data_IF_930674512517
#
_entry.id   IF_930674512517
#
_cell.length_a   1.000
_cell.length_b   1.000
_cell.length_c   1.000
_cell.angle_alpha   90.00
_cell.angle_beta   90.00
_cell.angle_gamma   90.00
#
_symmetry.space_group_name_H-M   'P 1'
#
loop_
_entity.id
_entity.type
_entity.pdbx_description
1 polymer ?
#
# COMPACT_ATOMS: atom_id res chain seq x y z
N UNK A 1 7.93 -11.80 13.76
CA UNK A 1 8.07 -10.52 13.16
C UNK A 1 6.80 -10.18 14.23
N UNK A 2 6.86 -9.19 15.37
CA UNK A 2 5.99 -8.78 16.53
C UNK A 2 4.85 -8.09 16.17
N UNK A 3 3.67 -8.41 15.48
CA UNK A 3 3.17 -7.67 14.76
C UNK A 3 2.09 -6.77 15.51
N UNK A 4 1.62 -5.33 15.60
CA UNK A 4 1.26 -4.40 16.20
C UNK A 4 -0.39 -4.21 15.55
N UNK A 5 -1.68 -4.16 16.58
CA UNK A 5 -2.51 -4.10 16.12
C UNK A 5 -2.56 -2.52 15.98
N UNK A 6 -3.46 -2.60 14.72
CA UNK A 6 -3.42 -0.96 14.49
C UNK A 6 -5.00 -0.70 13.37
N UNK A 7 -4.92 0.28 12.97
CA UNK A 7 -5.59 0.82 11.41
C UNK A 7 -4.83 1.86 10.48
N UNK A 8 -5.70 1.58 9.65
CA UNK A 8 -5.38 2.58 8.06
C UNK A 8 -6.52 3.03 8.13
N UNK A 9 -6.45 4.40 7.15
CA UNK A 9 -5.31 5.61 7.68
C UNK A 9 -4.71 5.42 8.99
N UNK A 10 -3.83 5.73 9.44
CA UNK A 10 -3.27 5.79 10.40
C UNK A 10 -3.26 6.88 11.51
N UNK A 11 -3.21 8.24 10.73
CA UNK A 11 -3.18 9.39 11.30
C UNK A 11 -5.17 10.23 11.52
N UNK A 12 -6.10 9.13 11.28
CA UNK A 12 -7.34 9.63 11.95
C UNK A 12 -7.39 8.96 13.15
N UNK A 13 -7.90 9.39 14.65
CA UNK A 13 -8.58 8.84 15.44
C UNK A 13 -10.12 8.07 15.29
N UNK A 14 -9.91 6.77 15.95
CA UNK A 14 -11.31 6.17 15.74
C UNK A 14 -11.07 4.98 17.16
N UNK A 15 -11.87 6.05 17.94
CA UNK A 15 -11.89 5.18 19.35
C UNK A 15 -11.82 3.28 19.55
N UNK A 16 -12.11 3.19 18.44
CA UNK A 16 -11.61 1.73 18.25
C UNK A 16 -11.06 1.07 17.10
N UNK A 17 -10.18 0.86 16.59
CA UNK A 17 -9.66 0.32 15.33
C UNK A 17 -10.55 -0.31 14.42
N UNK A 18 -11.44 -1.17 15.04
CA UNK A 18 -12.15 -1.91 14.15
C UNK A 18 -12.88 -0.58 12.96
N UNK A 19 -13.56 0.22 13.79
CA UNK A 19 -14.23 1.37 13.10
C UNK A 19 -13.38 2.12 11.56
N UNK A 20 -12.49 1.32 11.72
CA UNK A 20 -11.34 2.33 10.47
C UNK A 20 -11.29 0.76 9.65
N UNK A 21 -9.84 0.78 8.67
CA UNK A 21 -9.60 -0.54 8.05
C UNK A 21 -8.31 -0.77 8.98
N UNK A 22 -9.06 -2.16 9.91
CA UNK A 22 -8.11 -2.58 11.09
C UNK A 22 -7.12 -3.28 10.35
N UNK A 23 -5.81 -3.11 10.58
CA UNK A 23 -4.77 -3.97 10.34
C UNK A 23 -3.67 -4.41 11.52
N UNK A 24 -3.09 -5.40 11.04
CA UNK A 24 -1.47 -5.94 12.21
C UNK A 24 -0.02 -5.01 11.27
N UNK A 25 0.07 -4.35 12.00
CA UNK A 25 1.80 -3.69 11.01
C UNK A 25 3.32 -4.36 11.79
N UNK A 26 4.15 -4.20 11.15
CA UNK A 26 4.83 -3.79 11.56
C UNK A 26 6.70 -3.37 10.54
N UNK A 27 7.45 -2.86 10.87
CA UNK A 27 8.47 -2.12 10.08
C UNK A 27 9.38 -3.72 9.56
N UNK A 28 9.31 -3.88 8.40
CA UNK A 28 10.41 -4.77 8.10
C UNK A 28 11.66 -3.88 7.35
N UNK A 29 13.11 -4.50 7.89
CA UNK A 29 14.03 -4.14 7.52
C UNK A 29 15.12 -4.79 7.06
N UNK A 30 14.68 -6.21 7.42
CA UNK A 30 15.93 -6.97 7.35
C UNK A 30 16.56 -7.57 6.26
N UNK A 31 16.14 -6.92 4.80
CA UNK A 31 16.77 -7.30 3.77
C UNK A 31 16.85 -5.83 2.78
N UNK A 32 16.72 -4.46 3.31
CA UNK A 32 16.20 -3.44 3.01
C UNK A 32 17.71 -3.03 1.91
N UNK A 33 18.62 -3.57 2.37
CA UNK A 33 19.74 -3.46 1.22
C UNK A 33 19.85 -4.24 0.15
N UNK A 34 19.20 -5.46 0.26
CA UNK A 34 19.30 -5.98 -0.85
C UNK A 34 17.90 -5.54 -1.93
N UNK A 35 17.06 -5.16 -1.31
CA UNK A 35 15.46 -5.11 -1.95
C UNK A 35 15.84 -3.25 -2.60
N UNK A 36 16.70 -2.73 -1.90
CA UNK A 36 17.05 -0.78 -2.39
C UNK A 36 17.64 -1.49 -3.93
N UNK A 37 19.03 -1.90 -3.33
CA UNK A 37 19.96 -1.81 -4.81
C UNK A 37 19.26 -3.00 -5.85
N UNK A 38 18.50 -3.72 -5.42
CA UNK A 38 17.55 -4.28 -7.12
C UNK A 38 16.54 -3.33 -7.38
N UNK A 39 15.94 -2.36 -6.18
CA UNK A 39 15.03 -1.83 -7.05
C UNK A 39 15.71 -0.38 -7.87
N UNK A 40 16.65 0.34 -7.01
CA UNK A 40 18.05 0.83 -7.71
C UNK A 40 18.05 0.61 -9.53
N UNK A 41 19.10 -0.58 -9.72
CA UNK A 41 18.93 -1.37 -10.70
C UNK A 41 17.66 -1.34 -11.94
N UNK A 42 16.90 -1.57 -11.05
CA UNK A 42 15.57 -1.35 -11.90
C UNK A 42 15.15 0.00 -12.84
N UNK A 43 15.25 0.90 -11.89
CA UNK A 43 15.03 2.20 -11.90
C UNK A 43 15.90 3.14 -12.47
N UNK A 44 17.29 2.68 -12.46
CA UNK A 44 18.38 2.98 -12.85
C UNK A 44 18.43 4.95 -11.82
N UNK A 45 17.87 4.86 -10.40
CA UNK A 45 18.17 5.81 -9.92
C UNK A 45 18.46 5.86 -8.26
N UNK A 46 19.01 6.66 -7.38
CA UNK A 46 19.42 6.19 -6.13
C UNK A 46 18.32 6.71 -5.83
N UNK A 47 17.81 5.61 -4.57
CA UNK A 47 16.67 5.63 -3.53
C UNK A 47 17.43 6.61 -2.00
N UNK A 48 16.60 7.39 -1.88
CA UNK A 48 16.66 8.52 -1.01
C UNK A 48 16.44 8.22 0.86
N UNK A 49 15.18 7.35 0.42
CA UNK A 49 14.03 7.30 1.61
C UNK A 49 13.84 5.82 1.37
N UNK A 50 14.17 5.29 2.55
CA UNK A 50 12.80 3.82 1.96
C UNK A 50 12.33 3.21 2.86
N UNK A 51 11.40 2.94 3.22
CA UNK A 51 10.38 1.76 4.62
C UNK A 51 9.68 0.52 3.81
N UNK A 52 10.24 -0.06 4.36
CA UNK A 52 9.04 -1.27 4.14
C UNK A 52 8.33 -1.93 5.14
N UNK A 53 7.09 -2.00 5.18
CA UNK A 53 6.05 -2.45 5.99
C UNK A 53 5.41 -3.64 5.95
N UNK A 54 5.93 -4.49 6.85
CA UNK A 54 4.97 -6.16 6.31
C UNK A 54 3.34 -5.82 7.24
N UNK A 55 2.58 -6.25 6.77
CA UNK A 55 0.98 -5.72 6.68
C UNK A 55 0.32 -6.96 6.57
N UNK A 56 -0.65 -7.40 7.76
CA UNK A 56 -1.43 -8.49 7.79
C UNK A 56 -3.22 -8.06 8.11
N UNK A 57 -3.65 -8.43 7.37
CA UNK A 57 -5.15 -8.20 7.39
C UNK A 57 -6.15 -9.70 7.86
N UNK A 58 -6.80 -9.31 8.72
CA UNK A 58 -8.06 -10.47 8.96
C UNK A 58 -9.20 -10.23 8.72
N UNK A 59 -9.68 -10.63 7.45
CA UNK A 59 -11.09 -10.21 6.81
C UNK A 59 -12.06 -10.51 7.57
N UNK A 60 -12.29 -11.19 8.53
CA UNK A 60 -13.64 -11.11 9.41
C UNK A 60 -12.92 -9.61 10.67
N UNK A 61 -12.11 -8.72 10.66
CA UNK A 61 -12.13 -7.45 11.35
C UNK A 61 -12.55 -6.69 10.14
N UNK A 62 -12.21 -6.77 9.01
CA UNK A 62 -12.54 -5.89 8.13
C UNK A 62 -14.34 -5.92 8.07
N UNK A 63 -14.90 -7.39 8.08
CA UNK A 63 -16.43 -7.01 7.90
C UNK A 63 -16.90 -6.76 9.16
N UNK A 64 -15.95 -6.09 10.19
CA UNK A 64 -16.48 -5.91 11.70
C UNK A 64 -17.24 -4.00 11.35
N UNK A 65 -16.11 -3.82 10.31
CA UNK A 65 -16.10 -2.32 10.39
C UNK A 65 -16.94 -1.38 9.85
N UNK A 66 -17.93 -0.41 10.48
CA UNK A 66 -19.00 0.58 9.80
C UNK A 66 -18.78 1.07 8.70
N UNK A 67 -17.55 0.98 8.37
CA UNK A 67 -17.07 1.49 6.85
C UNK A 67 -17.98 0.69 5.51
N UNK A 68 -18.16 -0.60 5.95
CA UNK A 68 -18.99 -1.35 5.07
C UNK A 68 -18.17 -1.66 3.48
N UNK A 69 -16.59 -2.39 3.97
CA UNK A 69 -15.72 -2.23 3.27
C UNK A 69 -16.43 -3.38 1.93
N UNK A 70 -16.78 -2.80 0.39
CA UNK A 70 -17.11 -4.08 -0.55
C UNK A 70 -15.87 -4.59 -1.12
N UNK A 71 -15.71 -4.43 -2.36
CA UNK A 71 -14.62 -5.38 -2.75
C UNK A 71 -13.68 -4.35 -2.45
N UNK A 72 -13.03 -3.29 -2.38
CA UNK A 72 -12.73 -2.04 -2.24
C UNK A 72 -12.36 -1.46 -0.75
N UNK A 73 -11.08 -1.32 -0.04
CA UNK A 73 -11.03 -0.67 1.18
C UNK A 73 -11.07 0.67 0.42
N UNK A 74 -10.72 1.67 1.28
CA UNK A 74 -10.79 3.29 1.70
C UNK A 74 -9.80 3.49 -0.02
N UNK A 75 -10.30 4.54 -1.04
CA UNK A 75 -9.79 5.20 -2.00
C UNK A 75 -9.04 6.23 -1.22
N UNK A 76 -7.78 6.10 -1.34
CA UNK A 76 -6.64 7.05 -0.85
C UNK A 76 -5.18 6.92 -1.56
N UNK A 77 -4.90 8.26 -1.26
CA UNK A 77 -3.20 8.49 -1.54
C UNK A 77 -2.30 8.46 -0.55
N UNK A 78 -0.82 8.05 -1.13
CA UNK A 78 -0.02 7.76 0.04
C UNK A 78 0.67 9.37 0.91
N UNK A 79 0.25 10.23 -0.48
CA UNK A 79 0.60 11.51 0.86
C UNK A 79 0.16 12.08 1.85
N UNK A 80 1.10 12.78 2.70
CA UNK A 80 0.04 13.47 3.16
C UNK A 80 -0.86 14.28 3.55
N UNK A 81 -2.19 14.56 4.24
CA UNK A 81 -2.63 15.74 3.78
C UNK A 81 -2.12 17.04 3.86
N UNK A 82 -2.14 18.00 2.78
CA UNK A 82 -1.65 19.21 2.88
C UNK A 82 -0.23 19.32 2.26
N UNK A 83 0.74 18.16 2.02
CA UNK A 83 1.63 18.45 1.04
C UNK A 83 1.95 17.68 -0.15
N UNK A 84 2.01 19.37 -0.77
CA UNK A 84 3.14 18.21 -2.34
C UNK A 84 4.28 17.91 -2.09
N UNK A 85 4.34 17.03 -1.34
CA UNK A 85 5.82 16.44 -1.11
C UNK A 85 5.93 15.26 -2.16
N UNK A 86 7.24 15.44 -2.59
CA UNK A 86 8.20 15.20 -3.67
C UNK A 86 7.84 12.99 -4.31
N UNK A 87 8.27 12.58 -5.45
CA UNK A 87 7.64 11.63 -5.77
C UNK A 87 7.87 10.10 -4.98
N UNK A 88 6.70 9.83 -4.20
CA UNK A 88 6.64 8.73 -3.35
C UNK A 88 6.02 7.85 -4.34
N UNK A 89 7.33 7.21 -4.54
CA UNK A 89 6.93 5.80 -5.10
C UNK A 89 6.05 4.96 -4.15
N UNK A 90 5.19 4.25 -4.37
CA UNK A 90 4.83 3.08 -3.09
C UNK A 90 4.67 1.95 -4.21
N UNK A 91 5.45 0.99 -3.30
CA UNK A 91 4.96 -0.63 -3.72
C UNK A 91 4.03 -1.53 -3.15
N UNK A 92 3.40 -2.20 -3.91
CA UNK A 92 2.74 -3.40 -3.25
C UNK A 92 3.02 -5.20 -3.93
N UNK A 93 3.73 -5.68 -2.56
CA UNK A 93 3.60 -7.47 -2.52
C UNK A 93 3.16 -8.04 -2.05
N UNK A 94 2.45 -8.87 -2.81
CA UNK A 94 1.44 -10.09 -2.25
C UNK A 94 1.93 -11.32 -2.07
N UNK A 95 1.45 -12.20 -1.18
CA UNK A 95 2.07 -13.36 -0.49
C UNK A 95 0.96 -14.42 -1.27
N UNK A 96 -0.10 -13.94 -0.95
CA UNK A 96 -1.59 -15.11 -1.77
C UNK A 96 -1.98 -14.43 -3.25
N UNK A 97 -2.22 -15.37 -3.94
CA UNK A 97 -2.93 -15.59 -5.04
C UNK A 97 -4.48 -15.29 -4.64
N UNK A 98 -4.64 -14.32 -5.11
CA UNK A 98 -6.49 -14.04 -5.54
C UNK A 98 -6.58 -12.82 -6.36
N UNK A 99 -7.49 -13.36 -7.72
CA UNK A 99 -7.57 -12.34 -9.15
C UNK A 99 -8.44 -11.54 -8.71
N UNK A 100 -9.50 -11.59 -7.67
CA UNK A 100 -10.14 -10.23 -6.85
C UNK A 100 -9.02 -9.32 -5.99
N UNK A 101 -8.23 -9.92 -4.99
CA UNK A 101 -7.57 -9.46 -4.32
C UNK A 101 -6.11 -8.52 -3.90
N UNK A 102 -5.99 -8.06 -5.34
CA UNK A 102 -4.87 -6.88 -5.39
C UNK A 102 -5.33 -5.55 -5.41
N UNK A 103 -4.65 -4.93 -6.03
CA UNK A 103 -4.47 -3.25 -6.16
C UNK A 103 -5.64 -2.90 -7.32
N UNK A 104 -5.87 -1.64 -6.50
CA UNK A 104 -7.15 -0.89 -7.88
C UNK A 104 -6.99 0.36 -7.91
N UNK A 105 -7.06 0.97 -9.29
CA UNK A 105 -6.53 2.25 -8.97
C UNK A 105 -7.80 3.45 -9.92
N UNK A 106 -7.68 4.41 -9.14
CA UNK A 106 -9.01 5.24 -9.67
C UNK A 106 -8.06 6.88 -10.10
N UNK A 107 -9.20 7.51 -10.96
CA UNK A 107 -8.69 8.65 -11.52
C UNK A 107 -9.10 9.84 -10.51
N UNK A 108 -10.47 9.57 -9.74
CA UNK A 108 -10.21 10.18 -8.29
C UNK A 108 -10.78 9.69 -7.13
N UNK A 109 -10.39 10.07 -5.80
CA UNK A 109 -11.67 9.49 -5.02
C UNK A 109 -13.11 9.18 -4.78
N UNK A 110 -13.76 10.20 -5.45
CA UNK A 110 -14.89 9.10 -5.40
C UNK A 110 -15.72 8.67 -5.89
N UNK A 111 -14.62 8.04 -7.11
CA UNK A 111 -15.09 6.69 -8.22
C UNK A 111 -15.35 5.36 -7.36
N UNK A 112 -16.02 4.63 -7.75
CA UNK A 112 -16.69 3.27 -7.32
C UNK A 112 -15.88 2.20 -8.26
N UNK A 113 -15.81 2.59 -9.48
CA UNK A 113 -15.37 1.41 -10.50
C UNK A 113 -13.74 1.92 -10.84
N UNK A 114 -12.83 0.95 -10.48
CA UNK A 114 -11.29 1.72 -10.89
C UNK A 114 -11.00 1.63 -12.76
N UNK A 115 -10.31 2.21 -12.98
CA UNK A 115 -9.32 2.13 -14.06
C UNK A 115 -8.71 1.13 -14.45
N UNK A 116 -8.08 0.78 -13.46
CA UNK A 116 -6.74 0.13 -13.38
C UNK A 116 -7.17 -0.71 -12.15
N UNK A 117 -6.79 -2.82 -12.65
CA UNK A 117 -6.99 -3.12 -11.93
C UNK A 117 -5.68 -4.51 -11.64
N UNK A 118 -5.25 -4.43 -10.61
CA UNK A 118 -3.95 -5.38 -10.72
C UNK A 118 -4.24 -6.55 -9.43
N UNK A 119 -4.54 -8.08 -10.25
CA UNK A 119 -4.64 -9.21 -9.55
C UNK A 119 -3.41 -8.86 -8.15
N UNK A 120 -3.87 -9.94 -7.22
CA UNK A 120 -2.69 -10.43 -6.08
C UNK A 120 -1.76 -11.37 -7.25
N UNK A 121 -0.95 -11.01 -6.72
CA UNK A 121 -0.03 -12.92 -7.89
C UNK A 121 0.95 -12.63 -6.97
N UNK A 122 1.24 -14.28 -5.71
CA UNK A 122 3.05 -13.77 -5.74
C UNK A 122 3.89 -13.87 -6.08
N UNK A 123 5.04 -13.07 -5.79
CA UNK A 123 6.30 -12.78 -6.11
C UNK A 123 6.07 -11.75 -7.89
N UNK A 124 5.30 -11.02 -6.92
CA UNK A 124 5.22 -9.75 -8.53
C UNK A 124 5.03 -8.43 -6.88
N UNK A 125 5.94 -8.03 -7.63
CA UNK A 125 5.80 -6.46 -6.88
C UNK A 125 5.36 -5.18 -8.40
N UNK A 126 4.51 -4.78 -7.20
CA UNK A 126 3.58 -3.52 -8.02
C UNK A 126 4.23 -2.54 -7.67
N UNK A 127 4.92 -1.72 -8.85
CA UNK A 127 5.43 -0.10 -8.41
C UNK A 127 4.35 1.17 -8.66
N UNK A 128 3.88 1.88 -8.10
CA UNK A 128 3.24 3.07 -8.67
C UNK A 128 3.72 4.18 -8.45
N UNK A 129 2.95 5.63 -8.69
CA UNK A 129 3.37 6.96 -8.24
C UNK A 129 1.95 6.92 -6.70
N UNK A 130 2.98 7.14 -5.44
CA UNK A 130 2.02 7.49 -4.44
C UNK A 130 1.00 8.38 -4.47
N UNK A 131 1.16 9.44 -5.35
CA UNK A 131 0.00 10.40 -5.63
C UNK A 131 -1.21 9.88 -6.10
N UNK A 132 -1.05 8.55 -7.07
CA UNK A 132 -2.64 8.34 -7.55
C UNK A 132 -2.97 6.92 -6.65
N UNK A 133 -4.73 7.81 -6.74
CA UNK A 133 -5.69 7.19 -6.20
C UNK A 133 -5.82 5.47 -6.07
N UNK A 134 -5.52 5.29 -5.43
CA UNK A 134 -5.66 3.63 -5.26
C UNK A 134 -6.23 3.16 -3.64
N UNK A 135 -6.90 1.75 -3.95
CA UNK A 135 -7.05 1.08 -2.70
C UNK A 135 -6.95 -0.46 -2.54
N UNK A 136 -6.83 -0.85 -1.82
CA UNK A 136 -6.75 -2.34 -1.92
C UNK A 136 -7.78 -3.23 -1.71
N UNK A 137 -7.88 -4.50 -2.71
CA UNK A 137 -8.98 -5.00 -3.37
C UNK A 137 -9.01 -6.28 -1.87
N UNK A 138 -10.11 -6.68 -1.42
CA UNK A 138 -10.84 -7.40 -0.88
C UNK A 138 -10.96 -8.50 -1.16
N UNK A 139 -10.58 -9.43 -0.94
CA UNK A 139 -11.04 -11.18 -1.25
C UNK A 139 -11.52 -11.87 0.25
N UNK A 140 -13.10 -11.85 0.57
CA UNK A 140 -13.49 -12.65 1.64
C UNK A 140 -13.92 -13.96 1.47
N UNK A 141 -13.19 -14.61 0.71
CA UNK A 141 -12.91 -15.90 0.41
C UNK A 141 -11.62 -16.67 1.57
N UNK A 142 -10.58 -15.54 1.84
CA UNK A 142 -9.65 -15.49 2.17
C UNK A 142 -10.00 -15.54 3.73
N UNK A 143 -9.12 -15.75 5.19
CA UNK A 143 -9.54 -15.52 6.39
C UNK A 143 -7.88 -14.60 6.74
N UNK A 144 -6.77 -14.46 6.00
CA UNK A 144 -6.25 -13.47 5.86
C UNK A 144 -5.84 -13.13 5.34
N UNK A 145 -4.89 -12.17 4.80
CA UNK A 145 -3.53 -11.92 3.86
C UNK A 145 -2.70 -11.17 4.77
N UNK A 146 -1.66 -11.31 4.04
CA UNK A 146 -0.64 -10.74 4.19
C UNK A 146 0.27 -10.09 2.56
N UNK A 147 0.81 -8.85 3.66
CA UNK A 147 1.06 -7.85 2.36
C UNK A 147 2.71 -7.36 2.59
N UNK A 148 3.32 -7.40 1.79
CA UNK A 148 4.90 -6.27 2.32
C UNK A 148 4.63 -5.17 1.16
N UNK A 149 4.51 -3.70 2.12
CA UNK A 149 4.29 -2.54 1.31
C UNK A 149 5.96 -1.31 1.66
N UNK A 150 6.24 -0.94 -0.11
CA UNK A 150 7.04 -0.11 0.34
C UNK A 150 7.03 1.10 -0.59
N UNK A 151 7.32 2.20 0.45
CA UNK A 151 7.38 3.45 0.24
C UNK A 151 8.63 4.00 0.78
N UNK A 152 9.39 4.44 -0.87
CA UNK A 152 10.44 5.41 -1.04
C UNK A 152 10.90 6.47 -1.62
N UNK A 153 11.27 7.54 -1.86
CA UNK A 153 11.78 8.56 -2.23
C UNK A 153 12.97 8.48 -3.30
N UNK A 154 12.96 8.82 -4.16
CA UNK A 154 14.23 8.81 -5.29
C UNK A 154 15.04 10.03 -5.37
N UNK A 155 16.21 10.04 -5.92
CA UNK A 155 17.27 11.07 -6.40
C UNK A 155 16.10 12.15 -7.48
N UNK A 156 16.60 13.68 -7.47
CA UNK A 156 15.73 14.19 -8.07
C UNK A 156 16.88 14.68 -9.09
N UNK A 157 16.46 13.93 -10.08
CA UNK A 157 17.42 14.11 -11.99
C UNK A 157 17.05 15.59 -11.66
N UNK A 158 17.99 16.40 -11.26
CA UNK A 158 18.45 17.90 -11.62
C UNK A 158 18.54 18.59 -13.21
N UNK A 159 17.20 17.78 -13.68
CA UNK A 159 17.26 18.21 -15.93
C UNK A 159 16.79 19.68 -15.35
N UNK A 160 18.12 20.36 -14.77
CA UNK A 160 17.81 21.69 -15.68
C UNK A 160 17.70 21.74 -17.02
N UNK A 161 17.12 22.59 -17.62
CA UNK A 161 17.10 22.51 -18.98
C UNK A 161 16.20 21.47 -20.16
N UNK A 162 14.53 21.72 -19.80
CA UNK A 162 14.40 21.39 -21.47
C UNK A 162 12.88 22.68 -21.45
#
# INVERSE_FOLDING_TARGET
MNYEAQHQPGSGYYGNRLQAYPCYENQYDKENDYITNKIEGILQTKITDFRTVARKIILSEIKQSPQNFGKYGLVHRDYPAGEKEEPIIAGMMYFDQAYDGGTAFFNNQMERVPDIYISAVPNRLVLYHGGRYHSPCLDYTFKERLTLSFFFKIEKTTNDNI
#
